data_IF_945887761185
#
_entry.id   IF_945887761185
#
_cell.length_a   1.000
_cell.length_b   1.000
_cell.length_c   1.000
_cell.angle_alpha   90.00
_cell.angle_beta   90.00
_cell.angle_gamma   90.00
#
_symmetry.space_group_name_H-M   'P 1'
#
loop_
_entity.id
_entity.type
_entity.pdbx_description
1 polymer ?
#
# COMPACT_ATOMS: atom_id res chain seq x y z
N UNK A 1 37.18 25.68 -33.69
CA UNK A 1 36.80 25.61 -32.44
C UNK A 1 35.33 25.20 -32.32
N UNK A 2 34.13 25.74 -33.48
CA UNK A 2 32.64 25.49 -32.91
C UNK A 2 31.89 24.68 -33.44
N UNK A 3 32.08 23.64 -34.23
CA UNK A 3 31.19 22.53 -34.68
C UNK A 3 31.70 21.16 -33.89
N UNK A 4 32.81 21.08 -32.97
CA UNK A 4 33.13 20.56 -32.05
C UNK A 4 32.40 20.19 -30.81
N UNK A 5 32.57 21.80 -30.33
CA UNK A 5 31.73 21.97 -28.92
C UNK A 5 30.29 21.78 -29.00
N UNK A 6 29.41 22.40 -30.48
CA UNK A 6 27.99 22.14 -30.88
C UNK A 6 27.93 20.66 -30.95
N UNK A 7 28.95 19.73 -31.13
CA UNK A 7 28.35 18.00 -31.18
C UNK A 7 28.36 17.74 -29.87
N UNK A 8 29.79 18.39 -29.49
CA UNK A 8 29.50 17.65 -27.69
C UNK A 8 28.22 17.88 -26.72
N UNK A 9 27.79 19.38 -27.15
CA UNK A 9 26.73 19.60 -26.28
C UNK A 9 25.46 18.90 -26.54
N UNK A 10 25.39 18.60 -28.17
CA UNK A 10 23.83 17.77 -28.27
C UNK A 10 24.27 16.46 -27.91
N UNK A 11 25.51 15.82 -27.66
CA UNK A 11 25.69 14.30 -27.32
C UNK A 11 25.67 14.67 -25.96
N UNK A 12 26.10 15.39 -24.62
CA UNK A 12 25.46 15.50 -23.28
C UNK A 12 23.91 16.16 -23.20
N UNK A 13 23.12 16.69 -23.77
CA UNK A 13 22.12 16.88 -24.11
C UNK A 13 21.39 15.88 -24.20
N UNK A 14 21.59 14.97 -25.05
CA UNK A 14 20.95 13.42 -25.73
C UNK A 14 21.26 12.49 -24.45
N UNK A 15 22.75 12.72 -23.82
CA UNK A 15 22.56 11.40 -22.64
C UNK A 15 21.76 12.03 -21.14
N UNK A 16 21.69 13.13 -21.31
CA UNK A 16 20.68 14.07 -20.07
C UNK A 16 19.33 12.89 -20.52
N UNK A 17 19.19 13.45 -21.92
CA UNK A 17 17.47 13.00 -21.47
C UNK A 17 17.29 11.08 -22.04
N UNK A 18 18.85 10.79 -22.28
CA UNK A 18 18.54 9.21 -21.67
C UNK A 18 18.04 9.11 -20.48
N UNK A 19 19.11 9.21 -19.68
CA UNK A 19 19.67 9.02 -18.33
C UNK A 19 17.62 9.22 -17.62
N UNK A 20 17.22 10.37 -18.33
CA UNK A 20 16.40 10.91 -17.57
C UNK A 20 15.35 10.38 -17.56
N UNK A 21 14.75 9.36 -18.89
CA UNK A 21 13.92 8.55 -19.41
C UNK A 21 14.16 7.14 -18.65
N UNK A 22 15.25 6.44 -18.26
CA UNK A 22 15.79 5.40 -17.59
C UNK A 22 15.17 5.53 -16.31
N UNK A 23 15.15 6.53 -15.59
CA UNK A 23 15.11 6.82 -14.02
C UNK A 23 13.43 6.97 -14.17
N UNK A 24 12.35 7.43 -15.32
CA UNK A 24 11.43 7.29 -15.13
C UNK A 24 9.92 5.96 -14.94
N UNK A 25 10.93 5.18 -16.34
CA UNK A 25 10.93 3.68 -16.21
C UNK A 25 10.63 3.05 -15.04
N UNK A 26 11.78 3.20 -14.10
CA UNK A 26 11.79 2.41 -12.90
C UNK A 26 10.68 2.47 -11.80
N UNK A 27 9.81 3.41 -12.17
CA UNK A 27 8.63 3.95 -11.11
C UNK A 27 7.64 2.98 -11.33
N UNK A 28 6.71 3.09 -10.10
CA UNK A 28 5.52 2.18 -10.21
C UNK A 28 4.94 3.44 -9.50
N UNK A 29 3.61 3.86 -10.56
CA UNK A 29 2.64 4.78 -10.14
C UNK A 29 1.10 3.74 -9.70
N UNK A 30 0.65 4.02 -8.23
CA UNK A 30 -0.02 3.52 -7.94
C UNK A 30 -1.09 4.58 -7.78
N UNK A 31 -3.02 4.18 -8.19
CA UNK A 31 -3.76 5.01 -7.82
C UNK A 31 -4.79 3.83 -7.15
N UNK A 32 -6.15 4.88 -6.85
CA UNK A 32 -6.78 3.68 -6.03
C UNK A 32 -8.38 3.98 -6.38
N UNK A 33 -8.92 3.36 -5.92
CA UNK A 33 -10.61 3.46 -5.43
C UNK A 33 -11.14 2.74 -4.12
N UNK A 34 -11.24 3.44 -3.52
CA UNK A 34 -12.17 3.29 -2.03
C UNK A 34 -13.65 3.15 -2.47
N UNK A 35 -14.43 1.82 -1.75
CA UNK A 35 -15.54 1.66 -1.34
C UNK A 35 -16.11 0.86 -2.66
N UNK A 36 -17.57 1.51 -2.41
CA UNK A 36 -18.65 0.61 -3.59
C UNK A 36 -19.19 2.36 -4.20
N UNK A 37 -18.96 2.51 -5.21
CA UNK A 37 -19.57 3.81 -5.85
C UNK A 37 -21.38 3.67 -5.75
N UNK A 38 -21.91 2.13 -5.91
CA UNK A 38 -23.15 2.33 -4.77
C UNK A 38 -23.19 2.64 -3.98
N UNK A 39 -24.63 3.74 -3.43
CA UNK A 39 -24.44 4.47 -2.54
C UNK A 39 -25.10 3.16 -0.92
N UNK A 40 -26.16 2.87 -1.84
CA UNK A 40 -26.79 1.56 -0.65
C UNK A 40 -26.10 0.72 -0.31
N UNK A 41 -24.77 0.12 -0.97
CA UNK A 41 -24.23 -0.85 -1.05
C UNK A 41 -22.95 -0.07 0.23
N UNK A 42 -22.52 1.28 -0.26
CA UNK A 42 -21.18 1.80 0.88
C UNK A 42 -21.87 2.16 2.24
N UNK A 43 -23.26 2.51 2.69
CA UNK A 43 -24.10 2.76 3.96
C UNK A 43 -24.01 1.25 4.39
N UNK A 44 -24.09 0.37 3.60
CA UNK A 44 -24.46 -1.35 4.32
C UNK A 44 -22.65 -1.43 4.97
N UNK A 45 -21.66 -1.20 3.85
CA UNK A 45 -20.51 -1.56 4.22
C UNK A 45 -20.47 -0.42 5.50
N UNK A 46 -20.16 0.25 5.32
CA UNK A 46 -20.32 1.26 6.40
C UNK A 46 -20.93 0.73 8.16
N UNK A 47 -22.18 0.48 7.54
CA UNK A 47 -22.97 -0.21 8.79
C UNK A 47 -21.82 -1.46 9.27
N UNK A 48 -21.71 -1.71 8.75
CA UNK A 48 -20.99 -3.60 8.95
C UNK A 48 -19.50 -3.28 9.21
N UNK A 49 -19.12 -2.39 9.20
CA UNK A 49 -17.62 -1.99 9.83
C UNK A 49 -16.49 -2.69 8.37
N UNK A 50 -16.84 -2.99 7.09
CA UNK A 50 -16.08 -3.20 5.94
C UNK A 50 -15.68 -2.08 5.06
N UNK A 51 -14.43 -2.34 4.63
CA UNK A 51 -13.83 -1.59 4.07
C UNK A 51 -13.26 -2.45 2.97
N UNK A 52 -13.23 -1.61 1.80
CA UNK A 52 -13.13 -2.10 0.45
C UNK A 52 -11.59 -0.86 -0.06
N UNK A 53 -10.45 -1.40 -0.43
CA UNK A 53 -9.97 -0.91 -1.45
C UNK A 53 -9.11 -1.16 -2.35
N UNK A 54 -9.29 -0.93 -3.53
CA UNK A 54 -8.97 -1.37 -4.95
C UNK A 54 -7.88 -0.36 -5.18
N UNK A 55 -6.31 -1.16 -5.18
CA UNK A 55 -5.20 -0.24 -5.84
C UNK A 55 -4.74 -0.94 -7.25
N UNK A 56 -4.48 -0.10 -7.94
CA UNK A 56 -3.92 -0.41 -9.59
C UNK A 56 -2.54 -0.05 -9.52
N UNK A 57 -1.51 -0.77 -9.85
CA UNK A 57 -0.45 -0.42 -10.09
C UNK A 57 0.03 -0.40 -11.43
N UNK A 58 0.71 0.69 -11.97
CA UNK A 58 1.38 0.50 -13.46
C UNK A 58 2.99 1.08 -13.56
N UNK A 59 3.56 0.09 -14.34
CA UNK A 59 4.97 0.49 -14.54
C UNK A 59 5.44 -0.90 -14.99
N UNK A 60 6.60 -0.10 -15.83
CA UNK A 60 7.40 -1.46 -16.34
C UNK A 60 8.12 -2.20 -15.41
N UNK A 61 7.92 -2.08 -14.23
CA UNK A 61 9.10 -2.85 -13.72
C UNK A 61 8.29 -4.19 -12.56
N UNK A 62 6.82 -4.44 -12.92
CA UNK A 62 5.91 -5.01 -12.45
C UNK A 62 6.21 -6.46 -13.20
N UNK A 63 6.64 -6.02 -14.87
CA UNK A 63 6.35 -6.93 -15.64
C UNK A 63 7.24 -8.22 -15.43
N UNK A 64 6.77 -9.38 -15.72
CA UNK A 64 7.49 -10.70 -15.20
C UNK A 64 7.62 -10.76 -13.24
N UNK A 65 7.13 -10.33 -12.62
CA UNK A 65 7.44 -10.46 -11.24
C UNK A 65 6.59 -10.83 -10.57
N UNK A 66 7.01 -11.84 -9.47
CA UNK A 66 6.00 -12.43 -8.49
C UNK A 66 5.52 -11.15 -7.22
N UNK A 67 5.03 -11.12 -6.49
CA UNK A 67 4.70 -10.18 -5.64
C UNK A 67 4.08 -11.31 -4.32
N UNK A 68 3.92 -10.87 -3.47
CA UNK A 68 3.58 -11.39 -1.51
C UNK A 68 3.38 -10.31 -1.09
N UNK A 69 2.28 -10.50 -0.40
CA UNK A 69 1.33 -9.32 0.42
C UNK A 69 1.33 -9.49 1.87
N UNK A 70 1.26 -8.93 2.85
CA UNK A 70 1.74 -9.50 4.31
C UNK A 70 0.91 -8.07 5.43
N UNK A 71 0.19 -9.00 5.99
CA UNK A 71 -0.10 -7.97 7.16
C UNK A 71 0.74 -8.30 7.87
N UNK A 72 1.17 -7.00 8.38
CA UNK A 72 1.90 -6.83 9.56
C UNK A 72 1.72 -5.90 10.83
N UNK A 73 1.68 -6.26 12.22
CA UNK A 73 0.76 -6.10 13.20
C UNK A 73 2.04 -5.49 14.20
N UNK A 74 1.20 -4.33 14.49
CA UNK A 74 2.33 -3.46 15.37
C UNK A 74 1.72 -2.90 17.01
N UNK A 75 2.17 -3.35 17.85
CA UNK A 75 1.77 -3.34 18.79
C UNK A 75 2.41 -1.92 19.94
N UNK A 76 2.14 -0.71 20.54
CA UNK A 76 3.23 0.44 21.27
C UNK A 76 4.74 0.26 20.28
N UNK A 77 4.46 0.39 18.82
CA UNK A 77 5.11 0.90 18.47
C UNK A 77 6.47 -0.39 17.43
N UNK A 78 6.13 -1.25 18.31
CA UNK A 78 6.94 -2.19 17.87
C UNK A 78 5.91 -3.36 16.69
N UNK A 79 6.81 -4.04 15.96
CA UNK A 79 5.99 -5.15 15.03
C UNK A 79 6.34 -6.00 15.63
N UNK A 80 5.04 -7.07 15.85
CA UNK A 80 4.88 -8.14 16.47
C UNK A 80 4.28 -9.28 16.36
N UNK A 81 3.67 -9.06 14.58
CA UNK A 81 3.02 -10.35 14.08
C UNK A 81 3.32 -9.54 12.30
N UNK A 82 3.85 -11.33 11.68
CA UNK A 82 3.39 -10.79 10.53
C UNK A 82 2.82 -12.01 9.92
N UNK A 83 1.22 -12.16 8.83
CA UNK A 83 0.66 -13.38 8.62
C UNK A 83 0.94 -12.61 7.23
N UNK A 84 1.09 -13.44 6.01
CA UNK A 84 1.03 -13.86 4.89
C UNK A 84 -0.53 -13.92 4.27
N UNK A 85 -0.90 -12.84 3.41
CA UNK A 85 -2.07 -12.85 2.81
C UNK A 85 -2.00 -13.06 1.53
N UNK A 86 -0.96 -13.51 0.76
CA UNK A 86 -1.07 -14.26 -0.37
C UNK A 86 0.60 -14.05 -1.18
N UNK A 87 1.01 -14.71 -1.83
CA UNK A 87 1.63 -15.33 -2.39
C UNK A 87 1.74 -15.51 -3.83
N UNK A 88 2.47 -15.25 -4.96
CA UNK A 88 2.20 -15.25 -6.08
C UNK A 88 3.06 -15.92 -6.85
N UNK A 89 4.60 -16.79 -6.00
CA UNK A 89 5.21 -17.37 -6.19
C UNK A 89 4.67 -18.65 -6.20
N UNK A 90 3.62 -18.93 -5.16
CA UNK A 90 3.23 -20.35 -4.98
C UNK A 90 2.92 -21.18 -6.39
N UNK A 91 2.54 -20.63 -7.64
CA UNK A 91 2.10 -21.13 -9.00
C UNK A 91 2.40 -20.04 -9.87
N UNK A 92 3.45 -20.19 -11.04
CA UNK A 92 3.64 -19.44 -11.95
C UNK A 92 2.51 -18.86 -12.68
N UNK A 93 1.37 -19.53 -12.75
CA UNK A 93 0.10 -18.73 -12.68
C UNK A 93 -0.11 -17.73 -12.31
N UNK A 94 0.10 -17.19 -11.35
CA UNK A 94 -0.15 -15.89 -10.37
C UNK A 94 1.34 -14.84 -10.51
N UNK A 95 2.17 -15.07 -11.85
CA UNK A 95 3.45 -13.98 -11.71
C UNK A 95 2.04 -13.19 -12.82
N UNK A 96 2.85 -12.00 -12.49
CA UNK A 96 2.48 -10.74 -13.43
C UNK A 96 3.44 -10.69 -14.45
N UNK A 97 2.97 -10.94 -15.54
CA UNK A 97 3.15 -10.61 -16.81
C UNK A 97 2.63 -9.54 -17.81
N UNK A 98 2.12 -8.76 -16.84
CA UNK A 98 1.65 -7.10 -17.44
C UNK A 98 2.61 -5.97 -16.89
N UNK A 99 2.41 -4.78 -17.45
CA UNK A 99 2.92 -3.47 -16.47
C UNK A 99 1.39 -3.24 -15.68
N UNK A 100 0.80 -3.87 -15.67
CA UNK A 100 -0.55 -3.28 -14.60
C UNK A 100 -1.26 -4.39 -13.87
N UNK A 101 -0.85 -4.17 -12.35
CA UNK A 101 -1.09 -5.20 -11.52
C UNK A 101 -2.70 -4.41 -10.84
N UNK A 102 -3.67 -5.38 -10.77
CA UNK A 102 -4.76 -4.32 -9.86
C UNK A 102 -5.16 -5.54 -9.02
N UNK A 103 -5.33 -4.67 -7.34
CA UNK A 103 -5.56 -6.10 -6.73
C UNK A 103 -6.59 -5.15 -5.28
N UNK A 104 -7.88 -5.76 -4.98
CA UNK A 104 -8.48 -5.56 -3.99
C UNK A 104 -8.62 -6.31 -3.26
N UNK A 105 -8.61 -5.36 -1.81
CA UNK A 105 -8.85 -5.50 -0.42
C UNK A 105 -9.77 -5.56 0.13
N UNK A 106 -10.27 -6.27 1.28
CA UNK A 106 -11.51 -6.19 1.21
C UNK A 106 -10.86 -5.99 2.89
N UNK A 107 -11.52 -5.67 4.13
CA UNK A 107 -11.57 -5.84 5.41
C UNK A 107 -12.75 -5.69 5.92
N UNK A 108 -13.21 -6.59 7.39
CA UNK A 108 -14.08 -6.28 8.39
C UNK A 108 -13.80 -6.45 9.32
N UNK A 109 -13.72 -5.68 10.27
CA UNK A 109 -13.95 -5.42 11.57
C UNK A 109 -15.29 -6.07 12.04
N UNK A 110 -15.09 -7.15 13.02
CA UNK A 110 -16.26 -8.19 13.56
C UNK A 110 -15.92 -8.74 15.10
N UNK A 111 -16.57 -8.97 15.57
CA UNK A 111 -16.29 -9.80 16.92
C UNK A 111 -14.55 -9.87 17.44
N UNK A 112 -14.42 -8.40 17.64
CA UNK A 112 -12.87 -8.15 18.09
C UNK A 112 -11.77 -8.52 17.30
N UNK A 113 -12.11 -8.86 16.04
CA UNK A 113 -11.19 -9.66 14.83
C UNK A 113 -10.82 -8.48 13.47
N UNK A 114 -10.39 -8.51 12.93
CA UNK A 114 -10.13 -7.94 11.78
C UNK A 114 -9.77 -9.07 10.84
N UNK A 115 -10.55 -9.31 9.81
CA UNK A 115 -10.82 -10.04 8.65
C UNK A 115 -10.56 -9.57 7.48
N UNK A 116 -9.08 -9.96 7.01
CA UNK A 116 -8.42 -9.68 5.73
C UNK A 116 -8.71 -10.63 4.81
N UNK A 117 -8.81 -10.15 3.39
CA UNK A 117 -9.02 -11.09 2.21
C UNK A 117 -8.35 -9.96 0.82
N UNK A 118 -7.53 -10.62 0.11
CA UNK A 118 -7.15 -10.03 -1.01
C UNK A 118 -7.65 -10.68 -2.41
N UNK A 119 -8.09 -9.27 -3.56
CA UNK A 119 -8.64 -10.28 -4.35
C UNK A 119 -7.74 -9.75 -5.70
N UNK A 120 -7.07 -10.35 -6.59
CA UNK A 120 -6.92 -10.48 -7.83
C UNK A 120 -7.77 -10.19 -9.32
N UNK A 121 -7.21 -10.43 -10.56
CA UNK A 121 -8.00 -10.88 -11.63
C UNK A 121 -8.75 -12.23 -11.66
N UNK A 122 -7.91 -13.10 -11.07
CA UNK A 122 -8.03 -14.38 -11.20
C UNK A 122 -7.74 -15.20 -9.73
N UNK A 123 -7.63 -14.38 -8.90
CA UNK A 123 -7.89 -15.05 -7.55
C UNK A 123 -8.45 -14.55 -6.22
N UNK A 124 -8.34 -15.23 -5.40
CA UNK A 124 -8.74 -14.72 -4.26
C UNK A 124 -7.72 -15.59 -2.81
N UNK A 125 -7.68 -14.82 -2.10
CA UNK A 125 -6.73 -15.12 -0.88
C UNK A 125 -7.36 -16.06 -0.14
N UNK A 126 -7.24 -16.86 0.73
CA UNK A 126 -7.37 -17.61 2.68
C UNK A 126 -7.69 -15.80 2.71
N UNK A 127 -8.91 -15.84 4.05
CA UNK A 127 -9.46 -15.27 4.57
C UNK A 127 -8.21 -15.47 5.67
N UNK A 128 -8.12 -14.55 6.37
CA UNK A 128 -6.74 -13.90 7.56
C UNK A 128 -7.26 -13.39 8.83
N UNK A 129 -7.00 -13.77 10.00
CA UNK A 129 -7.76 -13.14 11.03
C UNK A 129 -6.98 -12.71 12.07
N UNK A 130 -6.61 -11.48 12.44
CA UNK A 130 -6.05 -11.22 13.90
C UNK A 130 -7.10 -10.42 14.58
N UNK A 131 -6.89 -10.65 16.18
CA UNK A 131 -7.56 -10.28 17.21
C UNK A 131 -7.12 -8.76 17.28
N UNK A 132 -8.00 -7.96 17.34
CA UNK A 132 -7.76 -6.26 17.78
C UNK A 132 -7.62 -6.27 19.60
N UNK A 133 -6.34 -5.43 19.70
CA UNK A 133 -5.94 -5.43 21.20
C UNK A 133 -6.82 -3.82 21.68
N UNK A 134 -7.65 -3.51 20.88
CA UNK A 134 -7.96 -2.33 21.18
C UNK A 134 -9.72 -1.88 20.72
N UNK A 135 -10.78 -1.03 21.04
CA UNK A 135 -11.97 -0.97 20.92
C UNK A 135 -12.16 -1.23 19.23
N UNK A 136 -12.83 -2.10 18.33
CA UNK A 136 -12.95 -2.70 17.22
C UNK A 136 -13.93 -1.68 16.60
N UNK A 137 -14.65 -0.38 17.45
CA UNK A 137 -15.31 0.48 16.23
C UNK A 137 -14.00 1.81 16.30
N UNK A 138 -13.07 1.65 17.14
CA UNK A 138 -12.09 2.79 16.58
C UNK A 138 -10.99 2.28 15.16
N UNK A 139 -11.17 0.96 15.15
CA UNK A 139 -10.12 0.85 14.23
C UNK A 139 -10.70 1.58 12.13
N UNK A 140 -9.76 2.06 11.92
CA UNK A 140 -10.20 2.47 10.60
C UNK A 140 -9.03 2.02 9.45
N UNK A 141 -9.58 1.91 8.08
CA UNK A 141 -8.65 1.83 7.02
C UNK A 141 -7.99 2.81 6.31
N UNK A 142 -7.09 3.36 6.48
CA UNK A 142 -6.59 3.85 5.78
C UNK A 142 -5.26 4.18 4.74
N UNK A 143 -5.21 4.53 3.62
CA UNK A 143 -3.95 4.65 2.89
C UNK A 143 -3.36 6.26 2.37
N UNK A 144 -2.10 5.95 1.75
CA UNK A 144 -1.12 6.87 2.12
C UNK A 144 -1.17 7.83 1.05
N UNK A 145 -2.15 8.33 0.06
CA UNK A 145 -2.21 9.66 -1.00
C UNK A 145 -2.46 10.53 -0.51
N UNK A 146 -3.08 10.83 0.68
CA UNK A 146 -3.56 12.46 1.07
C UNK A 146 -4.26 12.90 0.49
N UNK A 147 -4.28 13.58 -0.26
CA UNK A 147 -5.10 14.70 -0.81
C UNK A 147 -5.14 14.41 -2.39
N UNK A 148 -3.80 13.57 -2.68
CA UNK A 148 -3.04 13.26 -4.23
C UNK A 148 -4.02 12.17 -4.76
N UNK A 149 -4.38 12.06 -5.91
CA UNK A 149 -5.08 10.67 -6.36
C UNK A 149 -3.84 9.48 -7.08
N UNK A 150 -2.75 9.71 -6.68
CA UNK A 150 -1.56 8.98 -7.15
C UNK A 150 -0.61 9.23 -6.49
N UNK A 151 0.23 7.74 -6.28
CA UNK A 151 1.54 8.03 -5.64
C UNK A 151 2.45 7.04 -6.47
N UNK A 152 4.09 7.43 -6.37
CA UNK A 152 4.90 6.71 -6.89
C UNK A 152 5.82 5.70 -5.69
N UNK A 153 5.61 4.53 -6.47
CA UNK A 153 6.47 4.01 -5.41
C UNK A 153 8.03 3.43 -6.33
N UNK A 154 9.16 4.14 -5.81
CA UNK A 154 10.59 3.81 -6.50
C UNK A 154 11.29 3.09 -5.57
N UNK A 155 13.11 2.81 -6.12
CA UNK A 155 13.94 2.01 -5.19
C UNK A 155 14.06 0.64 -5.44
N UNK A 156 14.24 -0.14 -4.60
CA UNK A 156 13.84 -1.71 -4.18
C UNK A 156 12.47 -1.40 -4.01
N UNK A 157 12.47 -2.51 -5.16
CA UNK A 157 11.19 -2.97 -4.91
C UNK A 157 10.62 -4.93 -4.08
N UNK A 158 11.76 -5.15 -3.77
CA UNK A 158 12.20 -6.19 -2.77
C UNK A 158 12.12 -6.38 -1.49
N UNK A 159 11.81 -5.00 -0.96
CA UNK A 159 10.95 -4.66 0.30
C UNK A 159 9.94 -4.86 0.54
N UNK A 160 9.47 -4.92 2.09
CA UNK A 160 7.96 -4.71 2.18
C UNK A 160 7.63 -3.19 2.17
N UNK A 161 6.65 -3.09 1.43
CA UNK A 161 6.18 -1.49 1.12
C UNK A 161 4.58 -1.53 1.58
N UNK A 162 4.84 -0.38 2.31
CA UNK A 162 3.46 -0.24 3.14
C UNK A 162 2.29 0.39 1.86
N UNK A 163 1.09 -0.60 1.52
CA UNK A 163 0.25 0.38 0.84
C UNK A 163 -0.79 0.47 1.51
N UNK A 164 -1.26 -0.01 2.60
CA UNK A 164 -2.26 0.49 3.49
C UNK A 164 -2.33 0.14 5.20
N UNK A 165 -2.86 0.92 5.42
CA UNK A 165 -3.02 1.01 7.22
C UNK A 165 -4.01 0.42 7.71
N UNK A 166 -4.61 -0.11 9.06
CA UNK A 166 -6.02 0.05 9.39
C UNK A 166 -5.23 0.51 10.88
N UNK A 167 -5.79 1.35 11.43
CA UNK A 167 -4.83 2.29 12.74
C UNK A 167 -6.39 2.60 13.35
N UNK A 168 -5.97 2.53 14.72
CA UNK A 168 -6.46 3.55 15.95
C UNK A 168 -6.35 5.03 15.63
N UNK A 169 -7.23 5.92 16.41
CA UNK A 169 -7.05 7.18 16.19
C UNK A 169 -5.65 7.50 17.35
N UNK A 170 -5.05 8.41 17.26
CA UNK A 170 -3.95 9.05 17.75
C UNK A 170 -4.76 9.99 19.04
N UNK A 171 -4.70 9.99 20.40
CA UNK A 171 -5.13 10.73 21.44
C UNK A 171 -4.22 12.22 21.44
N UNK A 172 -5.09 13.25 20.94
CA UNK A 172 -4.51 14.61 22.02
C UNK A 172 -4.38 14.89 23.34
N UNK A 173 -3.98 15.72 23.99
CA UNK A 173 -3.65 16.16 25.06
C UNK A 173 -5.07 16.50 25.83
N UNK A 174 -6.06 17.07 24.83
CA UNK A 174 -6.94 17.61 25.28
C UNK A 174 -8.63 16.57 25.27
N UNK A 175 -7.78 14.77 25.00
CA UNK A 175 -8.77 13.93 24.97
C UNK A 175 -9.67 13.87 23.37
N UNK A 176 -9.26 14.69 22.88
CA UNK A 176 -9.80 14.39 21.23
C UNK A 176 -8.94 13.46 20.49
N UNK A 177 -9.82 12.82 19.78
CA UNK A 177 -9.31 11.64 18.66
C UNK A 177 -8.77 12.37 17.31
N UNK A 178 -7.74 11.65 16.91
CA UNK A 178 -7.50 12.47 15.42
C UNK A 178 -6.77 11.10 14.40
N UNK A 179 -7.80 11.05 13.48
CA UNK A 179 -6.79 9.97 12.65
C UNK A 179 -5.71 10.68 11.36
N UNK A 180 -6.67 12.17 10.52
CA UNK A 180 -5.71 12.57 9.84
C UNK A 180 -3.93 12.65 10.13
N UNK A 181 -3.88 13.45 11.10
CA UNK A 181 -2.85 13.21 11.74
C UNK A 181 -1.78 12.63 11.57
N UNK A 182 -2.27 11.06 11.51
CA UNK A 182 -1.11 9.65 11.03
C UNK A 182 -0.42 9.56 9.98
N UNK A 183 -1.41 9.87 9.06
CA UNK A 183 -1.65 8.56 7.56
C UNK A 183 -0.83 10.08 5.98
N UNK A 184 -1.11 11.37 6.66
CA UNK A 184 -0.89 12.58 6.21
C UNK A 184 0.56 13.26 6.72
N UNK A 185 1.19 12.53 7.21
CA UNK A 185 2.55 12.89 7.78
C UNK A 185 3.46 12.59 7.69
N UNK A 186 4.29 12.92 7.20
CA UNK A 186 5.86 12.76 6.85
C UNK A 186 6.80 11.41 7.60
N UNK A 187 5.91 11.08 8.26
CA UNK A 187 6.36 9.95 9.30
C UNK A 187 6.30 8.62 8.31
N UNK A 188 7.26 7.68 8.51
CA UNK A 188 7.30 6.10 7.83
C UNK A 188 6.23 5.48 8.80
N UNK A 189 5.17 4.88 8.04
CA UNK A 189 3.78 4.07 8.85
C UNK A 189 4.87 3.14 9.73
N UNK A 190 5.74 2.41 9.98
CA UNK A 190 6.10 1.70 10.55
C UNK A 190 6.56 2.57 11.87
N UNK A 191 6.36 3.42 12.18
CA UNK A 191 6.53 4.36 13.54
C UNK A 191 5.77 5.20 14.03
N UNK A 192 4.85 4.84 13.16
CA UNK A 192 3.07 5.48 13.78
C UNK A 192 3.03 5.14 15.15
N UNK A 193 3.49 3.89 15.77
CA UNK A 193 2.92 3.54 17.00
C UNK A 193 3.55 4.61 18.18
N UNK A 194 5.01 4.74 17.82
CA UNK A 194 5.81 5.73 18.46
C UNK A 194 5.64 7.17 18.30
N UNK A 195 5.56 7.56 17.15
CA UNK A 195 5.13 9.52 17.01
C UNK A 195 3.53 9.29 17.54
N UNK A 196 2.52 8.62 17.28
CA UNK A 196 1.52 8.87 17.30
C UNK A 196 0.79 8.07 18.47
N UNK A 197 1.47 7.72 19.38
CA UNK A 197 1.14 7.07 20.34
C UNK A 197 0.22 6.09 20.24
N UNK A 198 -0.16 5.66 18.92
CA UNK A 198 -0.91 4.26 18.59
C UNK A 198 -0.77 3.08 19.18
N UNK A 199 -1.17 2.26 20.57
CA UNK A 199 -1.28 1.11 21.07
C UNK A 199 -1.16 0.20 19.81
N UNK A 200 -2.08 -0.44 18.98
CA UNK A 200 -2.42 -1.34 18.30
C UNK A 200 -2.02 -0.84 16.28
N UNK A 201 -1.93 -1.60 15.66
CA UNK A 201 -2.45 -0.82 14.19
C UNK A 201 -1.47 -2.18 13.34
N UNK A 202 -1.81 -2.49 12.34
CA UNK A 202 -1.90 -3.14 10.77
C UNK A 202 -1.28 -2.41 10.04
N UNK A 203 -0.33 -2.66 8.99
CA UNK A 203 0.22 -2.35 7.78
C UNK A 203 -0.07 -3.36 7.11
N UNK A 204 -0.67 -3.30 5.69
CA UNK A 204 -1.01 -3.95 4.56
C UNK A 204 0.33 -3.47 3.92
N UNK A 205 1.30 -4.77 3.22
CA UNK A 205 2.43 -4.37 2.71
C UNK A 205 2.37 -5.29 1.52
N UNK A 206 3.71 -4.81 0.15
CA UNK A 206 3.65 -5.59 -0.62
C UNK A 206 4.97 -5.54 -0.81
N UNK A 207 5.44 -6.45 -1.15
CA UNK A 207 7.19 -6.57 -2.25
C UNK A 207 6.64 -7.18 -3.31
N UNK A 208 7.52 -6.85 -4.45
CA UNK A 208 7.87 -7.55 -5.79
C UNK A 208 8.78 -8.36 -6.21
N UNK A 209 8.93 -9.62 -6.26
CA UNK A 209 10.25 -10.01 -6.16
C UNK A 209 10.41 -10.61 -7.76
N UNK A 210 11.37 -11.45 -8.18
CA UNK A 210 12.12 -12.10 -9.13
C UNK A 210 11.46 -13.70 -8.94
N UNK A 211 11.36 -14.34 -8.18
CA UNK A 211 11.07 -15.64 -7.46
C UNK A 211 9.96 -15.54 -6.50
#
# INVERSE_FOLDING_TARGET
MNLYYKQVQILVFCLITFISNIALSQNIKVTYAYGSKDKEIQELMDFENIYSEQLIFEGTPLEGKHYEINIQEFTHGEKTNTKLLFDSSEMEFFRNNSKELSLKFFFKISEGKLKSVVKGTHFSSAKVYNELKDNADWYVLKDFFGSEKEWFISGNLDRDIPILAIITPSMNADGTKSYCKVVQSEIIPEEFGLHFKIPHYFLITIKFKEK
#
